data_IF_828878279535
#
_entry.id   IF_828878279535
#
_cell.length_a   1.000
_cell.length_b   1.000
_cell.length_c   1.000
_cell.angle_alpha   90.00
_cell.angle_beta   90.00
_cell.angle_gamma   90.00
#
_symmetry.space_group_name_H-M   'P 1'
#
loop_
_entity.id
_entity.type
_entity.pdbx_description
1 polymer ?
#
# COMPACT_ATOMS: atom_id res chain seq x y z
N UNK A 1 33.10 2.02 -31.96
CA UNK A 1 33.73 3.47 -31.05
C UNK A 1 33.43 4.22 -31.43
N UNK A 2 31.86 4.93 -30.70
CA UNK A 2 32.32 5.38 -28.92
C UNK A 2 31.16 4.83 -28.30
N UNK A 3 31.39 3.68 -27.54
CA UNK A 3 31.32 3.49 -26.23
C UNK A 3 31.51 5.06 -25.38
N UNK A 4 30.28 5.22 -24.57
CA UNK A 4 30.33 6.25 -23.30
C UNK A 4 28.50 4.94 -23.05
N UNK A 5 28.74 4.80 -22.06
CA UNK A 5 27.09 4.30 -21.67
C UNK A 5 26.76 5.49 -21.15
N UNK A 6 25.35 5.47 -20.59
CA UNK A 6 24.55 6.77 -19.87
C UNK A 6 25.09 6.88 -18.67
N UNK A 7 25.72 7.58 -18.02
CA UNK A 7 26.16 8.11 -16.77
C UNK A 7 25.43 7.70 -15.68
N UNK A 8 26.51 6.47 -15.23
CA UNK A 8 25.62 6.07 -13.81
C UNK A 8 25.62 6.64 -12.68
N UNK A 9 24.83 8.00 -12.81
CA UNK A 9 24.79 9.00 -11.68
C UNK A 9 22.97 8.88 -11.39
N UNK A 10 22.96 8.56 -10.53
CA UNK A 10 21.05 8.15 -10.28
C UNK A 10 20.85 9.52 -9.30
N UNK A 11 21.14 10.59 -9.78
CA UNK A 11 20.87 11.45 -8.61
C UNK A 11 18.89 11.95 -8.38
N UNK A 12 18.94 12.36 -7.38
CA UNK A 12 16.88 12.25 -7.42
C UNK A 12 17.09 13.30 -8.58
N UNK A 13 16.38 14.01 -9.25
CA UNK A 13 16.50 15.04 -10.39
C UNK A 13 16.85 14.80 -11.74
N UNK A 14 17.85 13.66 -11.84
CA UNK A 14 18.26 13.25 -13.51
C UNK A 14 18.20 12.03 -14.09
N UNK A 15 17.34 10.98 -13.19
CA UNK A 15 16.19 9.92 -14.09
C UNK A 15 14.77 10.21 -13.40
N UNK A 16 13.78 9.96 -13.74
CA UNK A 16 12.49 10.50 -13.76
C UNK A 16 12.22 11.85 -13.37
N UNK A 17 10.44 12.07 -13.13
CA UNK A 17 10.79 13.46 -12.60
C UNK A 17 11.51 14.31 -11.81
N UNK A 18 12.16 15.19 -11.64
CA UNK A 18 13.15 15.90 -10.82
C UNK A 18 12.19 15.92 -9.43
N UNK A 19 12.83 15.34 -8.63
CA UNK A 19 11.99 15.44 -7.04
C UNK A 19 12.79 16.26 -6.36
N UNK A 20 12.83 17.73 -6.31
CA UNK A 20 12.87 18.58 -5.62
C UNK A 20 12.57 18.36 -4.15
N UNK A 21 13.08 17.43 -3.15
CA UNK A 21 12.61 16.89 -0.96
C UNK A 21 12.91 18.33 -0.96
N UNK A 22 12.63 18.52 0.03
CA UNK A 22 13.01 19.49 1.57
C UNK A 22 13.54 18.39 2.72
N UNK A 23 14.72 19.03 2.93
CA UNK A 23 15.54 18.11 4.10
C UNK A 23 14.92 17.44 5.12
N UNK A 24 13.71 18.17 5.17
CA UNK A 24 12.88 17.58 6.57
C UNK A 24 11.38 18.02 5.92
N UNK A 25 10.47 16.97 6.77
CA UNK A 25 8.76 16.97 6.65
C UNK A 25 8.34 17.07 7.83
N UNK A 26 7.57 18.39 8.07
CA UNK A 26 6.86 18.08 9.45
C UNK A 26 5.53 17.40 9.47
N UNK A 27 4.77 17.41 10.70
CA UNK A 27 3.57 16.76 10.37
C UNK A 27 2.32 17.91 9.77
N UNK A 28 1.70 17.30 8.94
CA UNK A 28 0.24 18.41 8.60
C UNK A 28 -0.86 18.51 9.63
N UNK A 29 -0.98 19.37 10.41
CA UNK A 29 -1.62 18.98 11.74
C UNK A 29 -2.76 20.32 11.27
N UNK A 30 -3.85 20.97 11.54
CA UNK A 30 -4.57 22.04 11.09
C UNK A 30 -4.58 22.41 9.82
N UNK A 31 -4.22 21.96 8.91
CA UNK A 31 -3.98 22.60 7.76
C UNK A 31 -2.45 23.42 7.67
N UNK A 32 -1.69 23.01 8.53
CA UNK A 32 -0.15 23.98 8.57
C UNK A 32 0.59 22.65 8.63
N UNK A 33 2.02 22.95 8.36
CA UNK A 33 3.17 22.36 8.91
C UNK A 33 3.53 22.45 9.88
N UNK A 34 3.86 21.45 11.45
CA UNK A 34 3.78 21.76 12.49
C UNK A 34 4.97 20.65 12.85
N UNK A 35 5.89 21.23 13.88
CA UNK A 35 7.19 20.63 13.58
C UNK A 35 6.75 19.55 15.12
N UNK A 36 7.31 17.76 15.32
CA UNK A 36 6.91 17.07 16.51
C UNK A 36 7.35 18.06 17.95
N UNK A 37 6.27 17.80 18.73
CA UNK A 37 6.44 18.44 19.75
C UNK A 37 7.46 18.03 20.51
N UNK A 38 8.13 16.60 20.08
CA UNK A 38 9.12 16.68 20.95
C UNK A 38 10.35 16.63 20.41
N UNK A 39 10.32 17.64 19.60
CA UNK A 39 11.76 18.26 18.20
C UNK A 39 12.52 16.72 17.82
N UNK A 40 12.03 15.69 17.78
CA UNK A 40 12.40 14.36 17.42
C UNK A 40 11.64 13.96 15.90
N UNK A 41 13.35 13.62 14.80
CA UNK A 41 12.86 13.59 13.54
C UNK A 41 13.11 12.04 13.42
N UNK A 42 13.09 11.54 12.10
CA UNK A 42 13.77 9.71 11.57
C UNK A 42 13.98 9.82 10.28
N UNK A 43 15.16 9.27 10.04
CA UNK A 43 15.64 9.14 8.66
C UNK A 43 14.80 8.25 8.05
N UNK A 44 14.46 8.77 6.24
CA UNK A 44 13.11 8.19 5.21
C UNK A 44 14.70 7.80 4.73
N UNK A 45 14.84 6.48 4.12
CA UNK A 45 15.74 5.92 3.73
C UNK A 45 15.16 5.29 2.56
N UNK A 46 15.69 5.84 1.23
CA UNK A 46 15.02 4.81 -0.24
C UNK A 46 15.37 3.59 -0.21
N UNK A 47 14.70 2.41 -0.45
CA UNK A 47 14.89 1.17 -0.69
C UNK A 47 16.20 0.77 -1.90
N UNK A 48 15.93 1.84 -3.18
CA UNK A 48 16.81 1.71 -4.31
C UNK A 48 18.04 1.54 -3.81
N UNK A 49 18.59 2.37 -3.44
CA UNK A 49 20.07 2.69 -2.87
C UNK A 49 20.78 2.95 -1.87
N UNK A 50 19.42 2.79 -0.87
CA UNK A 50 19.88 2.55 1.23
C UNK A 50 20.38 3.92 1.67
N UNK A 51 20.18 5.38 0.86
CA UNK A 51 20.39 6.65 0.81
C UNK A 51 19.71 7.46 2.04
N UNK A 52 19.57 8.02 2.26
CA UNK A 52 18.76 9.23 3.22
C UNK A 52 17.72 9.49 1.40
N UNK A 53 16.52 9.80 2.16
CA UNK A 53 16.22 10.82 1.12
C UNK A 53 15.52 12.12 1.95
N UNK A 54 15.32 11.95 3.21
CA UNK A 54 14.79 13.35 4.20
C UNK A 54 14.74 12.61 5.55
N UNK A 55 14.54 13.96 6.01
CA UNK A 55 13.59 13.32 7.86
C UNK A 55 12.49 13.92 7.97
N UNK A 56 11.96 12.97 8.72
CA UNK A 56 10.18 12.81 8.75
C UNK A 56 10.28 13.40 10.55
N UNK A 57 9.17 14.29 10.38
CA UNK A 57 8.66 14.47 12.26
C UNK A 57 8.73 12.72 12.67
N UNK A 58 9.13 12.60 14.06
CA UNK A 58 8.97 11.27 15.21
C UNK A 58 7.54 11.96 15.44
N UNK A 59 6.58 11.54 15.57
CA UNK A 59 5.14 11.80 16.71
C UNK A 59 5.41 11.52 17.57
N UNK A 60 5.08 11.68 18.46
CA UNK A 60 4.71 11.23 19.95
C UNK A 60 2.73 11.43 20.63
N UNK A 61 2.33 11.45 21.42
CA UNK A 61 1.26 11.58 21.65
C UNK A 61 0.73 13.24 21.97
N UNK A 62 1.32 13.96 22.45
CA UNK A 62 1.62 15.55 22.51
C UNK A 62 0.83 15.99 20.53
N UNK A 63 1.51 15.59 19.47
CA UNK A 63 1.73 15.55 18.25
C UNK A 63 -0.17 15.01 17.82
N UNK A 64 -0.48 13.63 18.40
CA UNK A 64 -1.68 13.35 18.06
C UNK A 64 -2.38 13.64 19.13
N UNK A 65 -2.50 14.37 20.13
CA UNK A 65 -3.36 15.06 20.58
C UNK A 65 -3.85 16.88 19.90
N UNK A 66 -3.01 17.22 19.10
CA UNK A 66 -2.95 18.56 18.07
C UNK A 66 -4.21 18.01 17.42
N UNK A 67 -3.31 16.89 16.94
CA UNK A 67 -4.21 16.44 15.38
C UNK A 67 -5.77 16.08 15.65
N UNK A 68 -5.99 15.63 17.05
CA UNK A 68 -7.34 15.20 17.42
C UNK A 68 -8.06 16.72 17.98
N UNK A 69 -7.22 17.67 18.21
CA UNK A 69 -7.79 18.97 18.86
C UNK A 69 -7.74 19.37 17.24
N UNK A 70 -7.52 19.85 16.22
CA UNK A 70 -7.57 20.72 15.20
C UNK A 70 -9.05 19.63 14.55
N UNK A 71 -8.97 17.99 14.63
CA UNK A 71 -9.82 17.52 14.09
C UNK A 71 -11.69 18.15 14.39
N UNK A 72 -11.16 17.79 16.08
CA UNK A 72 -12.49 18.35 16.82
C UNK A 72 -13.07 19.90 16.90
N UNK A 73 -12.08 20.73 16.14
CA UNK A 73 -12.34 22.02 16.42
C UNK A 73 -13.69 22.34 15.13
N UNK A 74 -13.40 21.14 14.13
CA UNK A 74 -14.06 21.40 12.55
C UNK A 74 -14.65 20.51 12.15
N UNK A 75 -14.88 19.49 12.82
CA UNK A 75 -15.83 18.03 12.80
C UNK A 75 -16.89 18.63 12.58
N UNK A 76 -17.69 19.38 13.39
CA UNK A 76 -19.43 19.47 12.95
C UNK A 76 -19.81 20.59 11.91
N UNK A 77 -18.31 21.39 11.68
CA UNK A 77 -18.72 22.24 10.51
C UNK A 77 -18.65 21.33 8.79
N UNK A 78 -17.45 20.61 9.41
CA UNK A 78 -17.09 19.45 7.93
C UNK A 78 -18.34 18.73 8.02
N UNK A 79 -19.32 17.80 8.73
CA UNK A 79 -20.30 17.40 9.05
C UNK A 79 -21.62 17.82 8.34
N UNK A 80 -22.12 19.33 8.85
CA UNK A 80 -22.89 19.90 7.80
C UNK A 80 -22.43 20.52 6.66
N UNK A 81 -21.15 20.43 6.07
CA UNK A 81 -20.84 21.14 4.75
C UNK A 81 -21.35 20.34 3.55
N UNK A 82 -21.96 20.75 2.85
CA UNK A 82 -23.04 20.11 1.55
C UNK A 82 -22.66 19.02 0.69
N UNK A 83 -23.82 18.26 0.46
CA UNK A 83 -22.84 17.08 0.06
C UNK A 83 -21.75 17.62 -1.17
N UNK A 84 -22.78 18.37 -2.24
CA UNK A 84 -22.21 18.90 -3.12
C UNK A 84 -21.08 19.42 -3.06
N UNK A 85 -20.47 20.60 -2.12
CA UNK A 85 -19.16 20.83 -1.64
C UNK A 85 -18.66 20.26 -1.68
N UNK A 86 -18.69 18.94 -0.79
CA UNK A 86 -17.49 17.40 -0.28
C UNK A 86 -17.44 16.91 -1.42
N UNK A 87 -18.53 16.91 -2.41
CA UNK A 87 -18.13 15.68 -3.63
C UNK A 87 -17.00 16.82 -4.50
N UNK A 88 -17.49 18.54 -4.49
CA UNK A 88 -16.48 19.29 -5.24
C UNK A 88 -15.08 18.93 -4.69
N UNK A 89 -14.71 19.19 -3.42
CA UNK A 89 -13.60 18.84 -3.06
C UNK A 89 -12.76 17.52 -3.56
N UNK A 90 -13.40 16.74 -3.25
CA UNK A 90 -12.72 15.15 -3.80
C UNK A 90 -12.68 15.59 -5.37
N UNK A 91 -13.13 15.91 -6.30
CA UNK A 91 -13.24 15.68 -7.62
C UNK A 91 -11.80 16.65 -7.48
N UNK A 92 -11.72 17.85 -7.04
CA UNK A 92 -10.72 19.04 -7.42
C UNK A 92 -9.40 18.13 -7.20
N UNK A 93 -9.55 17.42 -5.51
CA UNK A 93 -8.49 16.39 -4.80
C UNK A 93 -7.91 15.31 -6.23
N UNK A 94 -8.97 15.13 -6.94
CA UNK A 94 -8.16 13.73 -7.97
C UNK A 94 -7.52 14.56 -9.18
N UNK A 95 -8.55 15.67 -9.67
CA UNK A 95 -7.60 16.75 -10.47
C UNK A 95 -6.01 17.22 -10.66
N UNK A 96 -6.45 17.71 -9.27
CA UNK A 96 -4.86 18.08 -8.82
C UNK A 96 -3.74 17.03 -8.65
N UNK A 97 -4.10 15.83 -8.21
CA UNK A 97 -2.93 14.82 -8.17
C UNK A 97 -3.12 14.23 -9.44
N UNK A 98 -3.93 14.42 -10.45
CA UNK A 98 -3.84 13.80 -12.04
C UNK A 98 -2.83 14.82 -12.96
N UNK A 99 -2.68 16.42 -12.60
CA UNK A 99 -1.80 17.31 -12.62
C UNK A 99 -0.27 16.98 -12.26
N UNK A 100 -0.14 16.19 -11.08
CA UNK A 100 0.93 16.19 -9.97
C UNK A 100 1.50 14.61 -10.28
N UNK A 101 1.04 13.73 -11.10
CA UNK A 101 1.15 11.96 -11.41
C UNK A 101 2.38 12.03 -11.30
N UNK A 102 3.63 12.87 -12.28
CA UNK A 102 4.83 12.38 -12.53
C UNK A 102 5.18 12.20 -11.19
N UNK A 103 5.34 13.73 -10.48
CA UNK A 103 5.60 13.68 -9.10
C UNK A 103 5.41 12.56 -8.13
N UNK A 104 3.73 12.60 -8.12
CA UNK A 104 3.83 11.35 -7.01
C UNK A 104 4.12 9.93 -7.37
N UNK A 105 3.72 9.41 -8.48
CA UNK A 105 4.45 8.53 -9.08
C UNK A 105 5.81 8.38 -8.71
N UNK A 106 6.96 9.18 -9.01
CA UNK A 106 8.13 9.71 -8.58
C UNK A 106 8.44 9.31 -7.55
N UNK A 107 8.14 9.74 -6.42
CA UNK A 107 8.04 9.72 -4.96
C UNK A 107 7.55 8.51 -4.62
N UNK A 108 6.68 8.29 -4.82
CA UNK A 108 6.18 6.57 -4.72
C UNK A 108 7.37 5.40 -4.96
N UNK A 109 7.94 5.64 -6.63
CA UNK A 109 8.91 5.08 -6.44
C UNK A 109 10.25 5.07 -6.05
N UNK A 110 10.83 6.47 -5.49
CA UNK A 110 11.86 6.32 -4.88
C UNK A 110 11.88 6.14 -3.25
N UNK A 111 10.46 6.08 -2.57
CA UNK A 111 10.30 5.77 -1.04
C UNK A 111 9.87 4.29 -1.02
N UNK A 112 9.27 3.75 -1.81
CA UNK A 112 9.10 2.44 -1.72
C UNK A 112 9.80 1.27 -2.31
N UNK A 113 10.47 1.62 -3.30
CA UNK A 113 11.32 0.82 -4.36
C UNK A 113 10.40 0.34 -5.42
N UNK A 114 9.69 0.53 -5.68
CA UNK A 114 8.27 -0.10 -6.75
C UNK A 114 8.81 0.46 -8.24
N UNK A 115 8.68 -0.46 -9.53
CA UNK A 115 8.77 -0.01 -10.73
C UNK A 115 8.11 1.16 -11.06
N UNK A 116 8.72 2.26 -11.54
CA UNK A 116 7.94 3.79 -11.99
C UNK A 116 6.85 3.36 -12.72
N UNK A 117 6.65 2.12 -13.55
CA UNK A 117 5.69 2.00 -14.51
C UNK A 117 4.39 1.11 -13.76
N UNK A 118 5.11 1.03 -12.41
CA UNK A 118 3.60 0.45 -11.70
C UNK A 118 2.80 1.52 -10.91
N UNK A 119 3.98 2.73 -10.63
CA UNK A 119 3.35 3.78 -9.96
C UNK A 119 2.59 4.35 -11.16
N UNK A 120 3.13 4.62 -12.01
CA UNK A 120 2.22 5.60 -13.49
C UNK A 120 1.05 5.28 -13.60
N UNK A 121 1.01 3.89 -13.72
CA UNK A 121 -0.07 2.95 -14.49
C UNK A 121 -1.22 2.37 -13.71
N UNK A 122 -0.76 2.07 -12.62
CA UNK A 122 -1.82 1.77 -11.16
C UNK A 122 -1.80 2.55 -9.92
N UNK A 123 -0.50 2.72 -9.24
CA UNK A 123 -0.84 3.45 -8.10
C UNK A 123 -1.65 4.83 -7.79
N UNK A 124 -0.75 5.71 -8.76
CA UNK A 124 -1.54 6.82 -8.54
C UNK A 124 -2.91 7.22 -9.77
N UNK A 125 -3.12 6.80 -10.80
CA UNK A 125 -3.98 6.73 -11.39
C UNK A 125 -5.19 5.95 -10.68
N UNK A 126 -5.19 4.73 -10.23
CA UNK A 126 -6.11 4.30 -9.17
C UNK A 126 -6.57 5.21 -8.19
N UNK A 127 -5.79 5.85 -7.47
CA UNK A 127 -5.78 6.76 -6.54
C UNK A 127 -6.32 7.55 -6.54
N UNK A 128 -6.63 8.63 -8.24
CA UNK A 128 -7.01 9.36 -8.41
C UNK A 128 -8.82 8.80 -8.73
N UNK A 129 -8.91 7.81 -9.53
CA UNK A 129 -10.17 7.56 -9.94
C UNK A 129 -10.73 7.15 -8.18
N UNK A 130 -10.12 6.44 -7.45
CA UNK A 130 -10.94 6.31 -6.22
C UNK A 130 -11.74 7.76 -5.44
N UNK A 131 -10.80 8.90 -5.49
CA UNK A 131 -11.27 10.04 -5.04
C UNK A 131 -12.30 10.43 -5.91
N UNK A 132 -12.82 10.36 -6.99
CA UNK A 132 -13.75 10.55 -8.36
C UNK A 132 -14.59 9.84 -7.97
N UNK A 133 -14.58 8.26 -7.48
CA UNK A 133 -15.61 7.35 -7.57
C UNK A 133 -16.26 7.93 -6.28
N UNK A 134 -15.88 7.95 -4.91
CA UNK A 134 -16.13 8.41 -3.75
C UNK A 134 -16.64 10.00 -4.25
N UNK A 135 -16.37 10.80 -4.80
CA UNK A 135 -17.38 12.06 -4.85
C UNK A 135 -18.39 11.82 -5.42
N UNK A 136 -18.23 10.49 -6.71
CA UNK A 136 -19.76 10.05 -7.26
C UNK A 136 -20.55 9.56 -6.20
N UNK A 137 -19.98 8.52 -5.61
CA UNK A 137 -21.04 7.86 -4.67
C UNK A 137 -21.63 9.16 -3.77
N UNK A 138 -21.09 9.65 -3.34
CA UNK A 138 -22.12 10.58 -2.16
C UNK A 138 -22.82 11.38 -2.79
N UNK A 139 -22.81 12.36 -4.23
CA UNK A 139 -23.71 12.45 -4.97
C UNK A 139 -24.74 11.66 -5.57
N UNK A 140 -24.46 10.61 -5.75
CA UNK A 140 -25.67 9.40 -5.79
C UNK A 140 -26.31 8.43 -4.80
N UNK A 141 -25.92 8.83 -3.51
CA UNK A 141 -26.56 7.68 -1.95
C UNK A 141 -27.91 9.05 -1.91
N UNK A 142 -28.28 7.67 -2.09
CA UNK A 142 -30.20 7.90 -1.01
C UNK A 142 -30.15 7.40 0.48
N UNK A 143 -31.38 7.72 1.32
CA UNK A 143 -31.44 7.25 2.27
C UNK A 143 -32.54 6.40 2.58
N UNK A 144 -33.41 5.99 3.34
CA UNK A 144 -33.89 4.86 3.74
C UNK A 144 -34.90 5.42 3.99
N UNK A 145 -36.36 4.98 3.32
CA UNK A 145 -37.79 5.58 3.91
C UNK A 145 -38.58 4.22 4.01
N UNK A 146 -39.43 4.03 5.26
CA UNK A 146 -40.01 2.85 5.42
C UNK A 146 -41.62 3.59 6.10
N UNK A 147 -42.60 3.19 5.48
CA UNK A 147 -44.17 2.99 5.72
C UNK A 147 -44.14 1.89 7.03
N UNK A 148 -44.22 2.35 8.39
CA UNK A 148 -44.34 1.82 9.18
C UNK A 148 -45.76 1.13 9.41
N UNK A 149 -47.05 1.96 9.52
CA UNK A 149 -48.28 1.95 9.50
C UNK A 149 -48.40 3.16 8.97
N UNK A 150 -50.27 2.79 8.48
CA UNK A 150 -50.80 4.30 8.03
C UNK A 150 -50.37 5.46 8.75
N UNK A 151 -50.32 5.74 9.31
CA UNK A 151 -50.18 7.19 10.40
C UNK A 151 -48.36 7.82 10.44
N UNK A 152 -47.37 6.41 10.11
CA UNK A 152 -46.10 6.46 11.01
C UNK A 152 -45.17 6.11 9.92
N UNK A 153 -43.96 7.10 9.66
CA UNK A 153 -42.99 6.77 8.39
C UNK A 153 -41.76 7.07 9.13
N UNK A 154 -40.64 6.14 8.97
CA UNK A 154 -39.75 5.95 9.30
C UNK A 154 -38.84 6.40 8.15
N UNK A 155 -37.20 7.84 8.17
CA UNK A 155 -36.87 8.18 8.03
C UNK A 155 -35.29 7.62 8.00
N UNK A 156 -34.35 6.70 7.45
CA UNK A 156 -33.16 6.48 8.00
C UNK A 156 -31.93 7.37 7.05
N UNK A 157 -30.86 8.14 8.14
CA UNK A 157 -29.84 9.46 7.58
C UNK A 157 -28.74 8.23 7.88
N UNK A 158 -28.00 8.75 6.76
CA UNK A 158 -26.08 8.60 6.89
C UNK A 158 -25.53 9.62 7.92
N UNK A 159 -25.42 9.70 9.15
CA UNK A 159 -24.58 10.51 9.82
C UNK A 159 -23.50 10.55 9.73
N UNK A 160 -22.40 11.08 9.29
CA UNK A 160 -20.68 10.70 10.06
C UNK A 160 -20.40 10.92 11.21
N UNK A 161 -19.41 9.80 11.57
CA UNK A 161 -19.12 9.22 12.83
C UNK A 161 -18.09 10.52 13.23
N UNK A 162 -17.62 11.14 12.95
CA UNK A 162 -16.87 12.46 13.69
C UNK A 162 -15.58 12.73 13.29
N UNK A 163 -14.73 12.06 13.99
CA UNK A 163 -13.19 11.96 14.26
C UNK A 163 -12.50 10.55 13.72
N UNK A 164 -12.39 10.50 12.87
CA UNK A 164 -11.77 8.62 12.27
C UNK A 164 -10.19 8.71 12.38
N UNK A 165 -9.71 7.37 13.17
CA UNK A 165 -8.52 7.22 12.81
C UNK A 165 -7.91 6.22 12.12
N UNK A 166 -6.70 6.61 11.12
CA UNK A 166 -6.75 5.85 9.57
C UNK A 166 -4.84 5.56 9.97
N UNK A 167 -5.04 3.79 9.95
CA UNK A 167 -3.63 3.93 9.95
C UNK A 167 -2.84 2.51 8.78
N UNK A 168 -2.15 3.19 7.68
CA UNK A 168 -1.61 2.25 6.77
C UNK A 168 -0.61 1.56 6.32
N UNK A 169 -0.48 0.80 5.78
CA UNK A 169 0.64 0.28 5.26
C UNK A 169 2.07 0.74 4.18
N UNK A 170 3.00 0.05 4.65
CA UNK A 170 4.09 0.98 3.65
C UNK A 170 4.19 0.23 2.20
N UNK A 171 3.14 -0.53 1.31
CA UNK A 171 3.26 -1.46 0.29
C UNK A 171 2.41 -0.76 -1.00
N UNK A 172 1.97 0.24 -0.88
CA UNK A 172 0.94 1.22 -1.42
C UNK A 172 0.38 2.04 -0.85
N UNK A 173 1.22 3.21 -0.13
CA UNK A 173 1.30 4.18 0.45
C UNK A 173 0.40 5.32 0.32
N UNK A 174 0.59 6.18 -1.04
CA UNK A 174 -0.39 6.56 -2.00
C UNK A 174 -1.93 6.27 -1.55
N UNK A 175 -1.83 5.12 -2.53
CA UNK A 175 -3.17 4.67 -2.85
C UNK A 175 -4.13 4.09 -1.73
N UNK A 176 -3.17 3.37 -0.42
CA UNK A 176 -3.96 3.35 0.43
C UNK A 176 -4.14 4.31 1.53
N UNK A 177 -3.65 5.25 1.59
CA UNK A 177 -4.04 6.53 2.04
C UNK A 177 -5.34 6.74 1.29
N UNK A 178 -5.90 6.99 0.09
CA UNK A 178 -6.47 7.29 -0.55
C UNK A 178 -7.89 6.63 -0.19
N UNK A 179 -7.57 5.09 -0.45
CA UNK A 179 -9.05 4.28 0.17
C UNK A 179 -9.40 4.78 1.58
N UNK A 180 -8.48 5.23 2.30
CA UNK A 180 -9.13 5.58 3.81
C UNK A 180 -9.86 7.05 3.67
N UNK A 181 -9.34 7.66 2.78
CA UNK A 181 -9.33 9.33 3.39
C UNK A 181 -10.79 9.68 2.06
N UNK A 182 -10.84 9.10 0.98
CA UNK A 182 -11.64 9.58 0.53
C UNK A 182 -13.26 9.00 0.44
N UNK A 183 -13.48 8.26 1.25
CA UNK A 183 -14.87 7.51 1.94
C UNK A 183 -14.95 8.37 2.90
N UNK A 184 -13.89 8.37 4.26
CA UNK A 184 -14.11 9.11 4.99
C UNK A 184 -14.59 10.63 5.22
N UNK A 185 -14.02 11.24 4.10
CA UNK A 185 -14.00 12.89 3.14
C UNK A 185 -15.60 12.72 3.02
N UNK A 186 -15.84 11.91 2.06
CA UNK A 186 -17.21 11.87 1.35
C UNK A 186 -18.01 11.70 2.19
N UNK A 187 -18.29 10.83 3.51
CA UNK A 187 -19.30 10.50 4.56
C UNK A 187 -18.93 11.58 5.44
N UNK A 188 -18.24 13.00 5.06
CA UNK A 188 -18.36 14.20 6.04
C UNK A 188 -17.30 13.57 7.33
N UNK A 189 -16.50 12.98 7.64
CA UNK A 189 -15.68 12.74 8.88
C UNK A 189 -14.36 13.36 8.71
N UNK A 190 -13.77 13.85 9.77
CA UNK A 190 -12.51 14.41 9.91
C UNK A 190 -11.49 13.05 10.07
N UNK A 191 -10.04 13.40 9.51
CA UNK A 191 -9.38 12.30 9.53
C UNK A 191 -7.82 12.51 10.38
N UNK A 192 -7.88 11.61 11.10
CA UNK A 192 -6.13 11.82 11.64
C UNK A 192 -5.72 10.39 11.07
N UNK A 193 -4.82 10.78 10.03
CA UNK A 193 -4.32 9.17 9.53
C UNK A 193 -2.54 9.52 9.67
N UNK A 194 -2.47 7.87 9.88
CA UNK A 194 -0.79 7.69 10.24
C UNK A 194 -0.40 7.09 8.85
N UNK A 195 0.12 7.34 8.09
CA UNK A 195 1.70 6.50 7.44
C UNK A 195 2.12 5.78 8.04
N UNK A 196 2.71 4.98 7.43
CA UNK A 196 3.62 3.80 7.33
C UNK A 196 5.34 4.76 7.43
N UNK A 197 6.10 4.22 8.72
CA UNK A 197 7.38 4.76 8.50
C UNK A 197 8.66 5.03 7.31
N UNK A 198 8.20 3.79 6.93
CA UNK A 198 8.58 3.28 6.05
C UNK A 198 8.41 4.06 4.23
N UNK A 199 7.53 4.51 4.27
CA UNK A 199 7.23 5.10 3.13
C UNK A 199 6.34 6.34 3.13
N UNK A 200 6.45 7.27 4.13
CA UNK A 200 5.76 8.81 4.67
C UNK A 200 5.79 9.58 3.27
N UNK A 201 6.61 9.77 2.55
CA UNK A 201 6.89 10.80 1.46
C UNK A 201 5.49 11.27 0.54
N UNK A 202 5.50 10.22 -0.28
CA UNK A 202 4.16 10.64 -1.47
C UNK A 202 2.80 10.85 -0.53
N UNK A 203 2.42 10.61 0.31
CA UNK A 203 1.46 10.97 1.51
C UNK A 203 1.71 12.72 1.98
N UNK A 204 2.85 13.04 2.29
CA UNK A 204 3.32 14.01 2.64
C UNK A 204 3.05 14.99 1.37
N UNK A 205 3.75 14.66 0.09
CA UNK A 205 3.62 15.31 -0.95
C UNK A 205 1.99 15.54 -1.69
N UNK A 206 1.55 14.47 -1.11
CA UNK A 206 -0.34 14.89 -1.49
C UNK A 206 -0.55 16.07 -0.65
N UNK A 207 -0.27 15.80 0.63
CA UNK A 207 -1.15 17.23 1.71
C UNK A 207 0.08 18.54 1.15
N UNK A 208 1.05 18.62 0.98
CA UNK A 208 1.58 19.84 -0.16
C UNK A 208 0.77 20.43 -1.45
N UNK A 209 0.34 19.53 -1.61
CA UNK A 209 -0.57 19.58 -3.42
C UNK A 209 -1.92 19.62 -2.93
N UNK A 210 -2.85 19.01 -2.08
CA UNK A 210 -4.14 19.09 -1.92
C UNK A 210 -4.47 19.73 -0.66
N UNK A 211 -3.57 20.06 0.29
CA UNK A 211 -3.98 20.55 1.49
C UNK A 211 -4.45 22.08 1.89
N UNK A 212 -4.56 23.00 0.85
CA UNK A 212 -5.30 23.98 0.44
C UNK A 212 -6.69 23.65 0.33
N UNK A 213 -7.12 22.62 -0.40
CA UNK A 213 -8.45 22.44 -0.89
C UNK A 213 -9.30 22.06 0.39
N UNK A 214 -9.00 21.66 1.44
CA UNK A 214 -9.84 21.29 2.72
C UNK A 214 -9.21 21.97 3.81
N UNK A 215 -10.79 22.24 4.48
CA UNK A 215 -10.93 23.05 5.38
C UNK A 215 -9.95 22.61 6.75
N UNK A 216 -9.22 23.63 7.21
CA UNK A 216 -7.97 23.09 8.19
C UNK A 216 -8.65 22.72 9.11
N UNK A 217 -8.03 21.31 9.73
CA UNK A 217 -8.50 20.10 10.36
C UNK A 217 -8.81 19.27 10.05
N UNK A 218 -9.64 18.89 8.85
CA UNK A 218 -9.91 17.96 8.38
C UNK A 218 -9.27 16.59 7.84
N UNK A 219 -8.81 16.99 7.32
CA UNK A 219 -7.07 15.67 7.29
C UNK A 219 -5.90 16.27 8.26
N UNK A 220 -5.60 15.87 9.08
CA UNK A 220 -4.02 15.69 10.04
C UNK A 220 -2.92 14.44 9.44
N UNK A 221 -2.05 14.88 9.25
CA UNK A 221 -1.14 12.98 9.22
C UNK A 221 -0.20 13.96 10.49
N UNK A 222 -0.25 12.47 10.97
CA UNK A 222 0.99 12.43 11.76
C UNK A 222 2.04 11.01 11.47
N UNK A 223 3.30 11.23 11.75
CA UNK A 223 4.49 10.26 11.42
C UNK A 223 4.94 9.66 12.71
N UNK A 224 5.65 8.32 12.77
CA UNK A 224 5.77 8.04 13.39
C UNK A 224 5.85 6.67 14.12
N UNK A 225 6.44 6.12 14.96
CA UNK A 225 6.13 4.59 15.21
C UNK A 225 4.90 3.90 15.34
N UNK A 226 4.57 2.92 14.93
CA UNK A 226 3.12 2.11 14.51
C UNK A 226 2.60 1.63 15.60
N UNK A 227 3.22 1.59 16.64
CA UNK A 227 2.88 0.89 17.86
C UNK A 227 2.50 1.67 18.60
N UNK A 228 2.66 3.25 19.61
CA UNK A 228 2.51 3.70 20.05
C UNK A 228 1.51 4.46 19.47
N UNK A 229 1.79 5.19 18.13
CA UNK A 229 0.36 6.00 17.79
C UNK A 229 -0.83 5.08 17.11
N UNK A 230 -0.42 4.08 17.25
CA UNK A 230 -1.65 3.15 16.47
C UNK A 230 -2.30 2.66 17.82
N UNK A 231 -1.82 2.28 19.04
CA UNK A 231 -2.70 1.85 20.37
C UNK A 231 -2.95 3.32 20.68
N UNK A 232 -2.25 4.44 20.62
CA UNK A 232 -2.94 5.45 21.55
C UNK A 232 -4.50 6.23 20.52
N UNK A 233 -4.23 6.00 19.04
CA UNK A 233 -5.89 5.96 18.46
C UNK A 233 -6.54 5.21 18.73
N UNK A 234 -6.49 4.20 18.93
CA UNK A 234 -7.41 2.99 19.11
C UNK A 234 -7.92 2.94 20.33
N UNK A 235 -7.04 3.76 21.81
CA UNK A 235 -7.37 3.66 23.23
C UNK A 235 -8.09 4.90 22.97
N UNK A 236 -8.05 6.09 22.11
CA UNK A 236 -8.48 7.56 22.26
C UNK A 236 -10.27 7.51 22.58
N UNK A 237 -10.54 7.94 23.41
CA UNK A 237 -12.19 8.43 23.65
C UNK A 237 -13.04 9.40 22.56
N UNK A 238 -11.93 10.37 22.06
CA UNK A 238 -11.97 11.11 20.84
C UNK A 238 -12.02 10.68 19.50
N UNK A 239 -11.89 9.14 19.24
CA UNK A 239 -11.70 8.54 17.96
C UNK A 239 -12.73 7.80 17.90
N UNK A 240 -13.55 8.12 16.58
CA UNK A 240 -14.90 7.21 16.81
C UNK A 240 -15.11 6.51 15.70
N UNK A 241 -14.28 6.03 15.04
CA UNK A 241 -13.74 4.65 14.19
C UNK A 241 -12.12 4.41 14.31
N UNK A 242 -11.86 3.49 13.66
CA UNK A 242 -10.51 3.23 13.76
C UNK A 242 -10.70 2.58 12.29
N UNK A 243 -9.45 2.18 11.22
CA UNK A 243 -9.53 1.65 10.02
C UNK A 243 -7.87 1.07 10.17
N UNK A 244 -7.77 -0.05 10.39
CA UNK A 244 -6.42 -0.43 9.82
C UNK A 244 -5.99 -1.17 8.69
N UNK A 245 -4.75 -0.97 8.02
CA UNK A 245 -3.90 -2.41 7.24
C UNK A 245 -2.79 -2.67 7.39
N UNK A 246 -2.73 -4.03 7.57
CA UNK A 246 -1.03 -3.51 8.37
C UNK A 246 -1.49 -5.77 8.42
N UNK A 247 -0.19 -6.10 9.29
CA UNK A 247 -0.41 -7.69 9.80
C UNK A 247 -1.44 -7.83 10.73
N UNK A 248 -1.37 -9.59 10.63
CA UNK A 248 -2.77 -10.08 10.90
C UNK A 248 -2.86 -9.62 13.10
N UNK A 249 -1.40 -9.75 13.28
CA UNK A 249 -0.93 -9.76 14.98
C UNK A 249 -1.67 -8.24 15.24
N UNK A 250 -0.78 -7.25 14.45
CA UNK A 250 -1.30 -5.80 14.73
C UNK A 250 -2.76 -5.97 14.65
N UNK A 251 -3.35 -5.82 13.47
CA UNK A 251 -5.03 -6.28 13.34
C UNK A 251 -5.80 -6.78 14.82
N UNK A 252 -5.01 -7.77 15.22
CA UNK A 252 -5.97 -8.15 16.63
C UNK A 252 -5.77 -6.95 17.89
N UNK A 253 -4.58 -6.51 17.66
CA UNK A 253 -4.30 -5.67 18.89
C UNK A 253 -5.01 -4.40 18.79
N UNK A 254 -4.81 -3.91 17.45
CA UNK A 254 -6.07 -2.52 17.59
C UNK A 254 -7.59 -2.90 17.58
N UNK A 255 -8.16 -4.24 17.38
CA UNK A 255 -9.56 -4.85 17.52
C UNK A 255 -9.46 -4.37 19.10
N UNK A 256 -8.17 -5.21 19.78
CA UNK A 256 -8.51 -5.37 21.06
C UNK A 256 -8.19 -3.86 22.23
N UNK A 257 -7.51 -3.10 21.40
CA UNK A 257 -7.51 -1.42 22.07
C UNK A 257 -9.12 -0.93 21.99
N UNK A 258 -9.83 -1.19 20.81
CA UNK A 258 -10.54 -0.55 20.07
C UNK A 258 -12.26 -1.12 21.37
N UNK A 259 -11.65 -1.98 21.71
CA UNK A 259 -13.32 -2.63 22.44
C UNK A 259 -13.30 -1.87 24.07
N UNK A 260 -12.03 -0.79 24.33
CA UNK A 260 -12.35 -0.48 25.61
C UNK A 260 -13.03 0.78 25.10
N UNK A 261 -13.18 1.56 23.89
CA UNK A 261 -14.16 2.64 23.46
C UNK A 261 -15.69 2.03 23.12
N UNK A 262 -15.41 0.42 22.43
CA UNK A 262 -16.61 -0.35 21.75
C UNK A 262 -16.67 1.31 20.65
N UNK A 263 -15.81 1.13 19.77
CA UNK A 263 -15.77 1.58 18.62
C UNK A 263 -15.88 0.54 17.58
N UNK A 264 -16.52 1.04 16.50
CA UNK A 264 -16.62 0.23 14.88
C UNK A 264 -14.77 -0.09 14.64
N UNK A 265 -14.20 -1.14 13.80
CA UNK A 265 -13.41 -1.21 13.91
C UNK A 265 -13.82 -1.75 12.30
N UNK A 266 -12.70 -1.42 11.02
CA UNK A 266 -12.03 -1.91 9.55
C UNK A 266 -10.58 -2.33 10.03
N UNK A 267 -10.38 -3.73 9.63
CA UNK A 267 -9.02 -4.39 9.14
C UNK A 267 -9.36 -4.90 7.94
N UNK A 268 -8.28 -4.46 7.19
CA UNK A 268 -7.79 -5.36 5.92
C UNK A 268 -5.97 -5.76 6.28
N UNK A 269 -6.27 -7.15 6.27
CA UNK A 269 -4.52 -8.16 7.31
C UNK A 269 -3.98 -8.90 5.38
N UNK A 270 -2.97 -9.20 6.23
CA UNK A 270 -2.45 -10.27 5.22
C UNK A 270 -3.28 -11.77 4.55
N UNK A 271 -3.17 -12.03 3.88
CA UNK A 271 -3.14 -13.02 2.67
C UNK A 271 -2.22 -14.08 2.49
N UNK A 272 -3.01 -15.30 1.95
CA UNK A 272 -1.99 -16.51 1.14
C UNK A 272 -2.84 -16.89 0.22
N UNK A 273 -3.08 -15.89 -1.22
CA UNK A 273 -4.28 -16.06 -2.03
C UNK A 273 -3.69 -17.17 -3.07
N UNK A 274 -4.65 -18.66 -3.19
CA UNK A 274 -4.28 -19.45 -4.11
C UNK A 274 -4.78 -19.25 -5.69
N UNK A 275 -4.00 -19.17 -6.41
CA UNK A 275 -3.84 -19.41 -8.01
C UNK A 275 -3.99 -20.70 -8.16
N UNK A 276 -5.20 -21.05 -9.19
CA UNK A 276 -5.23 -22.20 -9.28
C UNK A 276 -5.36 -22.69 -11.07
N UNK A 277 -4.64 -23.79 -11.58
CA UNK A 277 -4.41 -23.49 -13.07
C UNK A 277 -4.84 -25.37 -13.11
N UNK A 278 -5.79 -25.41 -13.68
CA UNK A 278 -6.45 -26.84 -14.46
C UNK A 278 -5.91 -27.13 -15.37
N UNK A 279 -6.17 -28.25 -16.20
CA UNK A 279 -5.53 -28.74 -17.53
C UNK A 279 -5.76 -28.64 -18.77
N UNK A 280 -7.04 -27.77 -18.67
CA UNK A 280 -7.67 -26.43 -19.67
C UNK A 280 -6.96 -25.75 -19.77
N UNK A 281 -6.27 -25.18 -19.48
CA UNK A 281 -5.59 -23.67 -19.39
C UNK A 281 -4.72 -24.09 -20.77
N UNK A 282 -4.05 -25.26 -20.70
CA UNK A 282 -3.05 -26.06 -21.80
C UNK A 282 -3.59 -26.54 -22.90
N UNK A 283 -4.82 -26.77 -22.94
CA UNK A 283 -5.44 -27.33 -24.04
C UNK A 283 -5.27 -26.64 -25.89
N UNK A 284 -4.59 -25.52 -25.45
CA UNK A 284 -4.46 -24.65 -26.63
C UNK A 284 -3.17 -24.07 -26.50
N UNK A 285 -2.01 -23.55 -27.36
CA UNK A 285 -0.73 -22.88 -26.88
C UNK A 285 -1.59 -21.60 -27.67
N UNK A 286 -2.35 -20.53 -26.89
CA UNK A 286 -3.15 -19.28 -27.80
C UNK A 286 -2.77 -18.31 -26.56
N UNK A 287 -3.86 -17.14 -26.93
CA UNK A 287 -3.79 -15.93 -26.15
C UNK A 287 -4.01 -16.24 -24.86
N UNK A 288 -5.27 -17.54 -24.30
CA UNK A 288 -5.70 -17.37 -23.13
C UNK A 288 -3.98 -18.05 -22.21
N UNK A 289 -3.43 -18.83 -22.70
CA UNK A 289 -2.43 -20.02 -22.22
C UNK A 289 -1.68 -18.73 -21.74
N UNK A 290 -0.90 -17.82 -22.76
CA UNK A 290 -0.22 -16.81 -22.38
C UNK A 290 -0.68 -15.56 -21.05
N UNK A 291 -1.67 -15.51 -21.26
CA UNK A 291 -2.46 -14.76 -19.75
C UNK A 291 -2.54 -15.79 -18.63
N UNK A 292 -2.47 -17.02 -18.52
CA UNK A 292 -2.42 -18.22 -17.12
C UNK A 292 -0.79 -17.91 -17.34
N UNK A 293 0.03 -17.70 -17.58
CA UNK A 293 1.75 -17.27 -17.77
C UNK A 293 1.59 -16.53 -16.91
N UNK A 294 0.95 -15.08 -17.30
CA UNK A 294 0.91 -13.64 -16.58
C UNK A 294 0.48 -13.98 -15.54
N UNK A 295 -0.66 -14.61 -15.58
CA UNK A 295 -1.29 -14.29 -13.88
C UNK A 295 -0.81 -15.80 -12.91
N UNK A 296 0.23 -16.45 -13.70
CA UNK A 296 1.46 -16.74 -12.59
C UNK A 296 2.54 -16.39 -12.25
N UNK A 297 2.67 -15.88 -13.25
CA UNK A 297 4.34 -14.54 -12.56
C UNK A 297 3.41 -13.19 -11.75
N UNK A 298 2.05 -13.27 -11.87
CA UNK A 298 1.71 -11.96 -10.85
C UNK A 298 2.17 -12.02 -9.28
N UNK A 299 2.78 -12.87 -9.08
CA UNK A 299 3.32 -12.41 -7.27
C UNK A 299 4.48 -12.01 -7.37
N UNK A 300 4.99 -11.52 -8.25
CA UNK A 300 6.46 -10.36 -8.60
C UNK A 300 5.85 -9.11 -8.95
N UNK A 301 4.43 -8.89 -8.68
CA UNK A 301 3.71 -7.42 -8.71
C UNK A 301 4.15 -6.52 -7.66
N UNK A 302 4.50 -5.72 -7.39
CA UNK A 302 5.19 -4.90 -6.54
C UNK A 302 5.66 -5.57 -5.53
N UNK A 303 6.58 -6.31 -6.43
CA UNK A 303 7.83 -7.26 -5.50
C UNK A 303 7.27 -8.05 -4.85
N UNK A 304 5.85 -8.48 -4.90
CA UNK A 304 5.12 -9.63 -3.87
C UNK A 304 5.00 -8.71 -2.69
N UNK A 305 5.14 -8.11 -2.22
CA UNK A 305 4.61 -6.66 -1.07
C UNK A 305 3.23 -6.47 -1.25
N UNK A 306 2.17 -7.55 -1.50
CA UNK A 306 0.94 -7.35 -1.87
C UNK A 306 -0.21 -8.26 -0.83
N UNK A 307 -1.06 -7.86 -0.17
CA UNK A 307 -2.12 -8.75 0.91
C UNK A 307 -2.72 -9.68 -0.13
N UNK A 308 -2.97 -9.24 -1.13
CA UNK A 308 -4.07 -10.49 -2.14
C UNK A 308 -2.75 -10.87 -2.84
N UNK A 309 -1.40 -11.30 -2.87
CA UNK A 309 -0.53 -11.48 -3.76
C UNK A 309 -0.88 -12.92 -3.85
N UNK A 310 -0.94 -13.64 -5.36
CA UNK A 310 -1.35 -15.32 -5.41
C UNK A 310 0.25 -15.59 -5.46
N UNK A 311 0.68 -16.01 -3.65
CA UNK A 311 1.65 -16.25 -3.64
C UNK A 311 1.32 -17.62 -3.13
N UNK A 312 0.14 -18.57 -3.60
CA UNK A 312 0.24 -20.48 -4.06
C UNK A 312 -0.19 -20.32 -5.24
N UNK A 313 0.53 -21.37 -5.60
CA UNK A 313 0.14 -21.81 -7.07
C UNK A 313 -0.29 -23.41 -7.34
N UNK A 314 -1.51 -23.66 -7.44
CA UNK A 314 -1.80 -24.76 -7.39
C UNK A 314 -2.13 -25.24 -9.03
N UNK A 315 -1.51 -26.09 -9.55
CA UNK A 315 -0.96 -26.99 -10.90
C UNK A 315 -1.37 -28.43 -11.09
N UNK A 316 -2.58 -28.23 -11.93
CA UNK A 316 -3.09 -29.68 -11.77
C UNK A 316 -1.93 -30.82 -12.20
N UNK A 317 -1.65 -31.92 -11.89
CA UNK A 317 -0.66 -32.94 -11.85
C UNK A 317 -0.41 -33.13 -13.65
N UNK A 318 -1.59 -33.35 -14.30
CA UNK A 318 -1.42 -33.80 -15.75
C UNK A 318 -0.59 -32.60 -16.57
N UNK A 319 -0.73 -31.21 -16.08
CA UNK A 319 -0.26 -30.00 -16.67
C UNK A 319 1.19 -29.75 -16.31
N UNK A 320 1.89 -29.88 -15.28
CA UNK A 320 2.73 -30.06 -13.79
C UNK A 320 4.12 -29.62 -15.19
N UNK A 321 4.55 -30.36 -15.27
CA UNK A 321 5.78 -30.69 -16.65
C UNK A 321 6.04 -29.57 -17.39
N UNK A 322 4.75 -29.42 -18.41
CA UNK A 322 5.08 -28.65 -19.69
C UNK A 322 4.26 -27.19 -18.99
N UNK A 323 3.57 -26.67 -18.23
CA UNK A 323 2.92 -25.77 -17.53
C UNK A 323 4.95 -24.89 -16.57
N UNK A 324 5.10 -25.57 -15.89
CA UNK A 324 6.17 -25.26 -15.25
C UNK A 324 7.71 -24.96 -15.70
N UNK A 325 7.85 -25.45 -16.88
CA UNK A 325 9.12 -25.31 -18.26
C UNK A 325 8.57 -23.57 -18.53
N UNK A 326 7.43 -23.50 -18.54
CA UNK A 326 6.86 -22.05 -19.77
C UNK A 326 7.01 -21.18 -18.38
N UNK A 327 6.06 -21.27 -17.12
CA UNK A 327 5.94 -20.68 -15.96
C UNK A 327 7.79 -20.03 -15.82
N UNK A 328 8.46 -21.13 -15.10
CA UNK A 328 10.09 -20.68 -14.30
C UNK A 328 10.54 -19.49 -15.43
N UNK A 329 10.75 -19.90 -17.01
CA UNK A 329 11.10 -18.80 -17.79
C UNK A 329 10.72 -17.81 -18.28
N UNK A 330 9.42 -17.41 -18.06
CA UNK A 330 8.94 -16.28 -18.03
C UNK A 330 9.29 -15.42 -16.61
N UNK A 331 9.00 -16.22 -15.94
CA UNK A 331 10.44 -15.29 -14.02
C UNK A 331 11.01 -15.34 -14.45
N UNK A 332 11.78 -16.16 -14.61
CA UNK A 332 13.74 -15.58 -15.05
C UNK A 332 13.80 -14.40 -15.91
N UNK A 333 12.65 -14.28 -16.80
CA UNK A 333 12.97 -13.02 -17.70
C UNK A 333 12.05 -11.54 -17.17
N UNK A 334 12.04 -11.84 -16.04
CA UNK A 334 11.41 -10.74 -15.38
C UNK A 334 12.95 -9.40 -15.13
N UNK A 335 12.83 -8.53 -15.46
CA UNK A 335 14.02 -7.64 -15.24
C UNK A 335 14.11 -6.77 -13.99
N UNK A 336 14.94 -6.95 -12.94
CA UNK A 336 15.02 -6.06 -12.13
C UNK A 336 16.07 -4.96 -11.89
N UNK A 337 15.96 -3.55 -11.93
CA UNK A 337 16.91 -2.63 -11.87
C UNK A 337 16.58 -1.81 -11.16
N UNK A 338 17.26 -0.35 -11.68
CA UNK A 338 16.59 0.88 -11.54
C UNK A 338 15.38 0.91 -11.52
N UNK A 339 14.67 1.42 -10.46
CA UNK A 339 12.93 1.05 -10.40
C UNK A 339 12.14 2.40 -11.89
N UNK A 340 12.84 3.19 -11.74
CA UNK A 340 12.87 4.58 -12.55
C UNK A 340 13.34 4.01 -14.15
N UNK A 341 13.73 3.14 -14.63
CA UNK A 341 14.16 2.57 -15.65
C UNK A 341 12.39 1.89 -16.07
N UNK A 342 11.69 2.46 -17.49
CA UNK A 342 10.75 1.84 -17.53
C UNK A 342 10.69 0.37 -18.04
N UNK A 343 11.73 -0.36 -18.58
CA UNK A 343 11.89 -1.54 -18.70
C UNK A 343 11.51 -2.51 -17.73
N UNK A 344 12.21 -2.11 -16.25
CA UNK A 344 12.33 -2.55 -15.07
C UNK A 344 10.98 -3.03 -14.71
N UNK A 345 10.94 -4.02 -14.49
CA UNK A 345 9.62 -5.29 -14.43
C UNK A 345 9.56 -5.69 -12.45
N UNK A 346 10.70 -5.34 -12.09
CA UNK A 346 10.75 -5.65 -10.48
C UNK A 346 12.00 -4.81 -9.45
N UNK A 347 11.18 -4.02 -8.40
CA UNK A 347 11.95 -3.31 -7.60
C UNK A 347 12.77 -3.77 -6.74
N UNK A 348 12.98 -2.66 -5.63
CA UNK A 348 13.63 -3.22 -4.42
C UNK A 348 12.85 -3.38 -3.55
N UNK A 349 13.08 -4.55 -1.98
CA UNK A 349 11.91 -4.57 -1.34
C UNK A 349 11.72 -3.09 -0.30
N UNK A 350 10.87 -2.83 0.18
CA UNK A 350 10.84 -1.77 1.13
C UNK A 350 11.79 -1.14 1.83
N UNK A 351 12.76 -2.18 2.55
CA UNK A 351 13.70 -2.13 3.39
C UNK A 351 14.20 -3.38 3.75
N UNK A 352 15.38 -3.11 4.12
CA UNK A 352 16.54 -4.65 4.76
C UNK A 352 16.12 -5.62 6.01
N UNK A 353 14.90 -4.87 6.49
CA UNK A 353 14.55 -6.11 7.47
C UNK A 353 13.44 -6.64 6.62
N UNK A 354 12.52 -6.36 5.46
CA UNK A 354 11.71 -7.44 4.93
C UNK A 354 12.34 -8.15 4.33
N UNK A 355 13.73 -7.19 3.30
CA UNK A 355 14.52 -8.46 2.85
C UNK A 355 14.75 -9.54 3.43
N UNK A 356 15.17 -9.31 4.79
CA UNK A 356 16.16 -10.30 5.71
C UNK A 356 14.63 -11.35 5.73
N UNK A 357 14.03 -10.96 6.16
CA UNK A 357 11.86 -11.56 6.42
C UNK A 357 12.17 -12.76 6.09
N UNK A 358 11.98 -12.19 4.21
CA UNK A 358 11.99 -12.87 3.01
C UNK A 358 12.49 -13.79 2.66
N UNK A 359 14.04 -13.74 2.99
CA UNK A 359 15.81 -14.72 2.89
C UNK A 359 15.34 -15.63 3.87
N UNK A 360 14.99 -15.15 4.90
CA UNK A 360 14.44 -16.15 6.26
C UNK A 360 13.58 -17.27 6.05
N UNK A 361 12.23 -16.68 5.20
CA UNK A 361 11.25 -17.35 4.47
C UNK A 361 11.47 -18.69 3.74
N UNK A 362 12.40 -18.21 2.74
CA UNK A 362 13.37 -19.37 1.85
C UNK A 362 13.94 -20.26 2.26
N UNK A 363 14.79 -19.76 3.56
CA UNK A 363 15.24 -20.79 4.24
C UNK A 363 14.62 -22.03 5.12
N UNK A 364 13.42 -21.44 5.50
CA UNK A 364 13.10 -22.23 6.32
C UNK A 364 12.25 -22.98 5.36
N UNK A 365 11.82 -22.96 4.62
CA UNK A 365 11.21 -23.71 3.01
C UNK A 365 12.02 -24.36 2.93
N UNK A 366 13.28 -24.36 2.45
CA UNK A 366 13.99 -25.09 2.18
C UNK A 366 14.79 -26.54 3.78
N UNK A 367 14.48 -26.18 4.49
CA UNK A 367 14.90 -26.87 6.09
C UNK A 367 13.42 -27.36 5.72
N UNK A 368 12.67 -27.16 5.49
CA UNK A 368 11.03 -28.07 5.43
C UNK A 368 10.96 -29.08 4.24
N UNK A 369 12.28 -29.09 3.35
CA UNK A 369 12.45 -29.99 1.98
C UNK A 369 11.66 -29.08 0.99
N UNK A 370 11.13 -27.86 0.84
CA UNK A 370 10.82 -27.22 -0.60
C UNK A 370 12.10 -27.29 -1.56
N UNK A 371 12.47 -27.71 -2.86
CA UNK A 371 12.63 -27.85 -3.51
C UNK A 371 12.66 -26.09 -4.45
N UNK A 372 14.03 -25.44 -4.42
CA UNK A 372 14.11 -24.38 -5.27
C UNK A 372 14.18 -24.31 -6.86
N UNK A 373 12.94 -23.87 -7.20
CA UNK A 373 13.07 -24.32 -8.65
C UNK A 373 13.71 -22.91 -9.33
N UNK A 374 13.51 -21.74 -8.86
CA UNK A 374 14.38 -20.32 -9.13
C UNK A 374 14.55 -19.65 -8.31
N UNK A 375 15.23 -18.48 -8.20
CA UNK A 375 15.88 -17.43 -7.39
C UNK A 375 16.47 -17.73 -6.37
N UNK A 376 15.51 -17.50 -4.54
CA UNK A 376 15.82 -18.47 -3.04
C UNK A 376 17.21 -17.34 -3.07
N UNK A 377 17.53 -16.06 -3.57
CA UNK A 377 18.81 -15.06 -2.83
C UNK A 377 18.33 -13.96 -2.94
N UNK A 378 19.04 -13.38 -2.45
CA UNK A 378 19.26 -11.57 -2.42
C UNK A 378 20.11 -11.32 -4.00
N UNK A 379 19.62 -10.43 -4.93
CA UNK A 379 20.06 -10.00 -6.00
C UNK A 379 21.11 -8.50 -5.97
N UNK A 380 22.18 -8.86 -6.15
CA UNK A 380 23.40 -8.18 -5.96
C UNK A 380 23.31 -7.36 -7.09
N UNK A 381 23.48 -5.79 -7.30
CA UNK A 381 22.83 -4.88 -8.40
C UNK A 381 24.00 -4.33 -8.11
N UNK A 382 25.04 -3.61 -9.50
CA UNK A 382 26.03 -2.78 -9.78
C UNK A 382 26.19 -1.55 -9.37
N UNK A 383 27.21 -0.55 -9.38
CA UNK A 383 26.90 1.25 -9.03
C UNK A 383 26.33 1.23 -7.98
N UNK A 384 25.42 2.56 -7.74
CA UNK A 384 25.30 2.95 -7.27
C UNK A 384 23.73 2.02 -6.53
N UNK A 385 23.39 1.02 -7.07
CA UNK A 385 22.13 0.21 -6.62
C UNK A 385 22.60 -1.05 -5.75
N UNK A 386 23.90 -0.97 -5.94
CA UNK A 386 24.65 -1.93 -4.83
C UNK A 386 24.49 -2.15 -3.26
N UNK A 387 24.10 -1.35 -2.67
CA UNK A 387 23.44 -1.23 -1.45
C UNK A 387 21.83 -1.01 -1.09
N UNK A 388 21.34 -1.01 -2.46
CA UNK A 388 19.84 -1.28 -2.23
C UNK A 388 19.33 -2.84 -2.10
N UNK A 389 17.72 -3.11 -2.24
CA UNK A 389 17.10 -4.13 -1.08
C UNK A 389 16.77 -4.92 -2.42
N UNK A 390 17.78 -5.62 -3.34
CA UNK A 390 16.75 -6.47 -4.45
C UNK A 390 16.78 -7.93 -4.31
N UNK A 391 15.75 -8.23 -4.08
CA UNK A 391 15.72 -10.02 -4.16
C UNK A 391 15.61 -10.58 -5.38
N UNK A 392 15.54 -11.92 -5.71
CA UNK A 392 15.19 -12.50 -7.12
C UNK A 392 13.86 -13.29 -6.67
N UNK A 393 13.07 -13.04 -8.22
CA UNK A 393 11.83 -13.89 -7.70
C UNK A 393 11.84 -14.94 -7.39
N UNK A 394 11.63 -15.88 -6.80
CA UNK A 394 11.70 -17.08 -6.44
C UNK A 394 10.28 -18.12 -6.28
N UNK A 395 10.92 -18.98 -6.81
CA UNK A 395 9.44 -20.22 -6.46
C UNK A 395 9.93 -21.37 -5.73
N UNK A 396 9.62 -21.78 -4.72
CA UNK A 396 9.51 -23.02 -4.44
C UNK A 396 8.22 -24.18 -4.44
N UNK A 397 8.94 -25.19 -4.75
CA UNK A 397 8.14 -26.16 -4.77
C UNK A 397 8.35 -27.28 -3.67
N UNK A 398 6.64 -27.89 -3.43
CA UNK A 398 6.86 -28.10 -2.37
C UNK A 398 5.24 -28.45 -1.37
N UNK A 399 5.08 -28.89 -0.12
CA UNK A 399 3.83 -29.45 -0.12
C UNK A 399 2.89 -28.18 0.77
N UNK A 400 1.74 -28.31 0.76
CA UNK A 400 0.77 -27.52 1.17
C UNK A 400 0.78 -27.04 2.87
N UNK A 401 1.49 -28.16 3.39
CA UNK A 401 1.46 -28.13 4.74
C UNK A 401 2.60 -27.69 5.49
N UNK A 402 3.61 -26.85 4.67
CA UNK A 402 4.74 -26.35 4.85
C UNK A 402 4.46 -25.26 5.05
N UNK A 403 5.46 -23.93 5.99
CA UNK A 403 5.11 -23.12 6.66
C UNK A 403 4.97 -21.79 5.33
N UNK A 404 5.89 -21.96 4.51
CA UNK A 404 5.71 -21.03 3.01
C UNK A 404 4.38 -21.41 2.79
N UNK A 405 3.48 -22.37 2.48
CA UNK A 405 2.43 -22.54 2.30
C UNK A 405 1.25 -21.94 2.94
N UNK A 406 1.75 -21.66 4.48
CA UNK A 406 0.56 -21.28 5.28
C UNK A 406 0.59 -19.83 5.97
N UNK A 407 2.02 -19.19 5.91
CA UNK A 407 2.20 -18.16 6.37
C UNK A 407 2.57 -16.89 5.14
N UNK A 408 2.08 -15.89 5.27
CA UNK A 408 2.32 -14.55 4.40
C UNK A 408 3.80 -14.66 4.59
N UNK A 409 4.43 -14.44 3.59
CA UNK A 409 5.93 -14.00 3.24
C UNK A 409 6.58 -12.46 2.75
N UNK A 410 4.89 -12.02 2.00
CA UNK A 410 4.96 -10.50 1.92
C UNK A 410 6.37 -10.23 1.03
N UNK A 411 6.81 -10.89 0.03
CA UNK A 411 7.40 -10.86 -0.93
C UNK A 411 7.53 -11.40 -2.44
N UNK A 412 8.78 -11.54 -3.26
CA UNK A 412 8.70 -12.10 -4.45
C UNK A 412 8.89 -13.83 -4.53
N UNK A 413 8.22 -14.44 -3.42
CA UNK A 413 8.41 -15.71 -3.16
C UNK A 413 7.11 -16.51 -3.79
N UNK A 414 6.83 -17.61 -4.33
CA UNK A 414 5.47 -18.27 -5.08
C UNK A 414 5.90 -20.02 -4.24
N UNK A 415 5.03 -20.61 -3.64
CA UNK A 415 4.89 -21.56 -2.96
C UNK A 415 4.26 -22.48 -4.12
N UNK A 416 4.40 -23.38 -4.88
CA UNK A 416 3.68 -24.17 -6.01
C UNK A 416 3.52 -25.42 -5.74
N UNK A 417 2.44 -26.04 -6.13
CA UNK A 417 2.90 -27.55 -5.48
C UNK A 417 1.60 -28.36 -6.77
N UNK A 418 1.09 -29.51 -6.73
CA UNK A 418 0.55 -30.11 -7.60
C UNK A 418 -1.42 -30.70 -6.79
N UNK A 419 -1.97 -30.47 -7.52
CA UNK A 419 -3.48 -31.41 -7.38
C UNK A 419 -3.86 -32.17 -8.07
N UNK A 420 -4.77 -33.11 -8.28
CA UNK A 420 -5.16 -34.47 -8.83
C UNK A 420 -6.91 -33.51 -9.44
N UNK A 421 -7.53 -33.87 -8.64
CA UNK A 421 -9.28 -33.59 -8.78
C UNK A 421 -9.52 -32.28 -8.13
N UNK A 422 -10.62 -31.56 -8.78
CA UNK A 422 -10.83 -29.94 -7.87
C UNK A 422 -11.41 -30.39 -6.97
N UNK A 423 -12.22 -31.70 -6.38
CA UNK A 423 -12.08 -31.39 -4.82
C UNK A 423 -11.03 -31.93 -3.77
N UNK A 424 -9.97 -31.98 -4.24
CA UNK A 424 -8.59 -31.73 -3.61
C UNK A 424 -8.06 -30.12 -3.91
#
# INVERSE_FOLDING_TARGET
MTNNPPSAQIKPGEYGFPLKLKARYDNFIGGEWVAPADGEYYQNLTPVTGQLLCEVASSGKRDIDLALDAAHKVKDKWAHTSVQDRAAILFKIADRMEQNLELLATAETWDNGKPIRETSAADVPLAIDHFRYFASCIRAQEGGISEVDSETVAYHFHEPLGVVGQIIPWNFPLLMASWKMAPALAAGNCVVLKPARLTPLSVLLLMEIVGDLLPPGVVNVVNGAGGEIGEYLATSKRIAKVAFTGSTEVGQQIMQYATQNIIPVTLELGGKSPNIFFADVMDEEDAFFDKALEGFALFAFNQGEVCTCPSRALVQESIYERFMERAIRRVESIRSGNPLDSVTQMGAQVSHGQLETILNYIDIGKKEGADVLTGGRRKLLEGELKDGYYLEPTILFGQNNMRVFQEEIFGPVLAVTTFKTMEE
#
